data_IF_628524744162
#
_entry.id   IF_628524744162
#
_cell.length_a   1.000
_cell.length_b   1.000
_cell.length_c   1.000
_cell.angle_alpha   90.00
_cell.angle_beta   90.00
_cell.angle_gamma   90.00
#
_symmetry.space_group_name_H-M   'P 1'
#
loop_
_entity.id
_entity.type
_entity.pdbx_description
1 polymer ?
#
# COMPACT_ATOMS: atom_id res chain seq x y z
N UNK A 1 1.01 13.41 -28.01
CA UNK A 1 0.86 12.64 -26.81
C UNK A 1 -0.13 13.84 -25.46
N UNK A 2 -1.21 13.85 -25.68
CA UNK A 2 -2.19 14.76 -25.50
C UNK A 2 -2.85 14.49 -24.08
N UNK A 3 -3.46 12.64 -23.70
CA UNK A 3 -3.83 12.73 -22.38
C UNK A 3 -2.92 12.56 -21.05
N UNK A 4 -2.92 13.04 -20.24
CA UNK A 4 -2.26 12.58 -19.01
C UNK A 4 -2.93 12.09 -17.75
N UNK A 5 -3.99 11.67 -18.26
CA UNK A 5 -4.64 10.32 -17.04
C UNK A 5 -4.13 9.52 -16.39
N UNK A 6 -4.10 9.39 -15.51
CA UNK A 6 -3.52 8.66 -15.04
C UNK A 6 -4.77 7.01 -14.50
N UNK A 7 -6.11 7.51 -14.35
CA UNK A 7 -6.80 6.95 -13.74
C UNK A 7 -7.62 6.11 -15.25
N UNK A 8 -7.99 4.71 -15.56
CA UNK A 8 -8.82 4.17 -16.49
C UNK A 8 -10.25 4.87 -16.33
N UNK A 9 -10.49 4.87 -18.06
CA UNK A 9 -11.93 5.62 -18.33
C UNK A 9 -12.73 4.64 -19.28
N UNK A 10 -13.36 4.07 -19.04
CA UNK A 10 -14.21 3.15 -19.98
C UNK A 10 -14.89 3.59 -21.32
N UNK A 11 -15.39 5.05 -20.83
CA UNK A 11 -16.26 5.40 -22.28
C UNK A 11 -15.13 5.86 -23.06
N UNK A 12 -13.75 6.04 -22.60
CA UNK A 12 -13.03 6.51 -24.02
C UNK A 12 -12.24 5.15 -23.76
N UNK A 13 -12.16 4.04 -24.17
CA UNK A 13 -11.30 2.80 -23.77
C UNK A 13 -10.09 2.67 -23.33
N UNK A 14 -10.11 3.40 -22.31
CA UNK A 14 -8.76 3.99 -21.27
C UNK A 14 -8.52 3.12 -20.42
N UNK A 15 -7.64 1.81 -20.31
CA UNK A 15 -7.02 1.43 -19.40
C UNK A 15 -6.54 1.73 -17.84
N UNK A 16 -6.51 2.88 -17.81
CA UNK A 16 -5.29 3.16 -16.97
C UNK A 16 -3.75 2.87 -17.55
N UNK A 17 -3.43 3.56 -16.75
CA UNK A 17 -1.51 3.97 -16.76
C UNK A 17 -0.81 3.21 -15.22
N UNK A 18 -0.15 2.52 -15.59
CA UNK A 18 1.04 2.07 -14.31
C UNK A 18 0.28 0.81 -13.58
N UNK A 19 0.96 -0.23 -12.61
CA UNK A 19 0.08 -1.05 -11.93
C UNK A 19 -0.83 -0.54 -11.12
N UNK A 20 -0.73 0.78 -10.66
CA UNK A 20 -1.73 1.30 -9.76
C UNK A 20 -3.14 1.73 -10.46
N UNK A 21 -3.47 1.95 -11.86
CA UNK A 21 -4.36 2.24 -12.13
C UNK A 21 -4.72 1.34 -13.66
N UNK A 22 -3.78 0.20 -13.98
CA UNK A 22 -4.14 -0.35 -15.33
C UNK A 22 -5.00 -1.23 -14.46
N UNK A 23 -6.07 -1.65 -15.27
CA UNK A 23 -7.28 -2.66 -15.13
C UNK A 23 -7.15 -3.80 -15.69
N UNK A 24 -6.23 -4.17 -16.99
CA UNK A 24 -6.36 -5.22 -17.89
C UNK A 24 -5.15 -5.91 -17.10
N UNK A 25 -4.91 -7.11 -18.19
CA UNK A 25 -3.91 -8.42 -17.54
C UNK A 25 -3.38 -7.97 -17.81
N UNK A 26 -1.97 -7.76 -17.17
CA UNK A 26 -0.17 -7.53 -17.87
C UNK A 26 0.16 -8.83 -17.85
N UNK A 27 1.16 -9.47 -18.78
CA UNK A 27 2.13 -10.13 -19.18
C UNK A 27 3.43 -10.76 -17.97
N UNK A 28 3.86 -9.73 -17.35
CA UNK A 28 4.46 -9.92 -16.20
C UNK A 28 4.24 -8.71 -15.29
N UNK A 29 3.88 -8.44 -14.40
CA UNK A 29 3.28 -7.75 -13.14
C UNK A 29 4.45 -6.68 -12.91
N UNK A 30 3.93 -5.48 -12.26
CA UNK A 30 5.01 -4.97 -11.40
C UNK A 30 5.91 -5.57 -10.74
N UNK A 31 7.18 -5.06 -10.64
CA UNK A 31 8.17 -6.11 -9.61
C UNK A 31 7.88 -7.53 -10.04
N UNK A 32 8.09 -7.92 -10.84
CA UNK A 32 7.94 -9.47 -11.06
C UNK A 32 9.33 -9.17 -11.77
N UNK A 33 9.92 -10.49 -10.76
CA UNK A 33 11.78 -10.80 -11.18
C UNK A 33 12.15 -12.47 -10.42
N UNK A 34 12.49 -13.21 -10.97
CA UNK A 34 12.93 -14.06 -10.89
C UNK A 34 14.14 -14.38 -10.08
N UNK A 35 14.87 -15.22 -9.63
CA UNK A 35 16.30 -15.15 -8.91
C UNK A 35 16.30 -16.43 -9.16
N UNK A 36 17.79 -17.24 -8.99
CA UNK A 36 18.71 -18.21 -9.28
C UNK A 36 18.43 -19.01 -8.03
N UNK A 37 17.54 -18.43 -6.95
CA UNK A 37 17.45 -18.73 -5.38
C UNK A 37 16.48 -19.17 -5.47
N UNK A 38 15.81 -19.62 -4.03
CA UNK A 38 14.11 -20.02 -3.95
C UNK A 38 14.28 -19.16 -2.63
N UNK A 39 13.32 -18.28 -2.23
CA UNK A 39 13.05 -17.66 -1.10
C UNK A 39 11.97 -17.94 -0.48
N UNK A 40 11.78 -18.43 0.55
CA UNK A 40 10.36 -18.64 1.38
C UNK A 40 10.44 -16.98 2.75
N UNK A 41 9.29 -16.68 2.67
CA UNK A 41 8.69 -15.48 3.08
C UNK A 41 7.97 -15.25 4.51
N UNK A 42 7.91 -14.96 5.53
CA UNK A 42 7.03 -14.90 6.71
C UNK A 42 6.80 -13.62 7.08
N UNK A 43 5.53 -13.19 7.83
CA UNK A 43 5.45 -11.88 8.15
C UNK A 43 5.61 -12.80 9.77
N UNK A 44 6.67 -11.37 10.71
CA UNK A 44 6.84 -11.50 11.91
C UNK A 44 6.18 -11.13 13.09
N UNK A 45 5.95 -9.60 12.33
CA UNK A 45 5.06 -8.66 13.24
C UNK A 45 4.49 -7.58 12.35
N UNK A 46 3.23 -7.37 12.67
CA UNK A 46 2.55 -6.09 12.07
C UNK A 46 1.48 -5.73 13.22
N UNK A 47 1.35 -4.27 13.34
CA UNK A 47 0.22 -4.16 14.03
C UNK A 47 -1.45 -4.62 13.50
N UNK A 48 -2.15 -4.52 14.64
CA UNK A 48 -3.06 -4.79 14.01
C UNK A 48 -4.38 -3.56 13.64
N UNK A 49 -3.98 -2.25 14.47
CA UNK A 49 -4.61 -1.19 14.35
C UNK A 49 -3.81 -0.20 15.05
N UNK A 50 -3.81 1.23 13.79
CA UNK A 50 -3.06 2.46 14.08
C UNK A 50 -4.11 3.11 14.63
N UNK A 51 -4.22 4.00 15.63
CA UNK A 51 -4.53 5.27 16.33
C UNK A 51 -4.30 6.61 15.54
N UNK A 52 -5.18 6.98 14.91
CA UNK A 52 -4.90 8.68 14.39
C UNK A 52 -5.77 9.57 15.31
N UNK A 53 -4.96 10.05 15.81
CA UNK A 53 -5.80 11.04 17.31
C UNK A 53 -5.57 12.44 15.77
N UNK A 54 -7.02 13.23 15.77
CA UNK A 54 -6.96 14.03 15.11
C UNK A 54 -6.34 15.63 16.12
N UNK A 55 -5.90 16.80 16.08
CA UNK A 55 -5.14 17.77 16.81
C UNK A 55 -6.13 18.47 17.18
N UNK A 56 -7.33 18.50 17.16
CA UNK A 56 -8.60 19.38 17.68
C UNK A 56 -9.59 18.64 17.73
N UNK A 57 -10.90 19.02 18.85
CA UNK A 57 -11.98 18.21 18.90
C UNK A 57 -12.94 19.39 18.32
N UNK A 58 -12.87 19.84 17.10
CA UNK A 58 -13.85 20.80 16.55
C UNK A 58 -13.32 20.30 15.24
N UNK A 59 -12.83 19.68 14.90
CA UNK A 59 -12.98 18.85 13.36
C UNK A 59 -13.52 17.76 13.21
N UNK A 60 -14.31 17.23 13.93
CA UNK A 60 -15.43 16.23 13.78
C UNK A 60 -16.56 16.25 12.59
N UNK A 61 -16.56 17.29 11.68
CA UNK A 61 -17.20 17.57 10.64
C UNK A 61 -16.35 17.50 9.35
N UNK A 62 -15.33 17.05 9.37
CA UNK A 62 -15.23 16.48 7.51
C UNK A 62 -15.41 15.20 7.06
N UNK A 63 -17.13 15.13 7.69
CA UNK A 63 -17.66 14.15 6.56
C UNK A 63 -17.62 14.48 5.17
N UNK A 64 -17.06 13.93 4.43
CA UNK A 64 -17.33 13.91 2.51
C UNK A 64 -19.04 14.06 2.71
N UNK A 65 -19.38 15.00 1.94
CA UNK A 65 -20.63 15.40 1.50
C UNK A 65 -20.92 14.17 0.42
N UNK A 66 -21.95 13.83 0.48
CA UNK A 66 -21.86 12.73 -0.72
C UNK A 66 -22.85 12.99 -2.29
N UNK A 67 -21.96 14.11 -2.62
CA UNK A 67 -21.65 14.87 -4.25
C UNK A 67 -20.46 14.77 -4.84
N UNK A 68 -20.23 13.41 -5.33
CA UNK A 68 -19.56 13.56 -6.38
C UNK A 68 -19.02 11.64 -6.87
N UNK A 69 -19.43 11.79 -7.89
CA UNK A 69 -19.87 10.35 -9.03
C UNK A 69 -18.56 9.69 -9.08
N UNK A 70 -17.42 9.46 -8.01
CA UNK A 70 -16.35 8.59 -7.78
C UNK A 70 -15.76 8.28 -6.91
N UNK A 71 -16.32 8.81 -5.79
CA UNK A 71 -15.68 7.73 -4.50
C UNK A 71 -16.45 7.53 -3.08
N UNK A 72 -17.53 6.80 -3.27
CA UNK A 72 -18.15 6.08 -2.42
C UNK A 72 -17.54 4.63 -2.10
N UNK A 73 -17.17 4.28 -1.24
CA UNK A 73 -18.31 3.46 0.01
C UNK A 73 -17.58 3.79 1.02
N UNK A 74 -18.44 4.94 2.04
CA UNK A 74 -18.54 5.22 3.62
C UNK A 74 -17.64 5.52 4.08
N UNK A 75 -16.52 5.61 3.60
CA UNK A 75 -14.89 5.72 4.75
C UNK A 75 -14.49 7.42 5.35
N UNK A 76 -14.60 7.23 5.91
CA UNK A 76 -14.34 8.56 7.01
C UNK A 76 -12.62 8.75 5.78
N UNK A 77 -12.13 10.08 6.03
CA UNK A 77 -11.40 10.06 5.34
C UNK A 77 -10.57 11.47 6.05
N UNK A 78 -9.32 11.91 7.02
CA UNK A 78 -9.69 12.87 7.51
C UNK A 78 -7.84 13.83 6.51
N UNK A 79 -8.18 15.11 6.87
CA UNK A 79 -6.71 15.69 6.16
C UNK A 79 -5.76 15.53 6.64
N UNK A 80 -4.58 15.18 5.97
CA UNK A 80 -3.23 15.17 6.31
C UNK A 80 -2.74 16.36 7.07
N UNK A 81 -3.19 17.61 6.64
CA UNK A 81 -2.68 18.61 7.13
C UNK A 81 -3.47 19.18 8.16
N UNK A 82 -4.68 18.83 9.09
CA UNK A 82 -5.39 18.79 9.97
C UNK A 82 -5.36 18.15 11.34
N UNK A 83 -4.25 17.23 11.46
CA UNK A 83 -4.01 15.92 12.18
C UNK A 83 -2.45 16.22 12.38
N UNK A 84 -1.91 15.38 13.90
CA UNK A 84 -0.30 15.18 14.50
C UNK A 84 -0.01 14.09 13.60
N UNK A 85 -0.79 13.94 11.92
CA UNK A 85 -0.33 12.59 11.64
C UNK A 85 1.24 12.48 11.12
N UNK A 86 1.62 14.02 10.75
CA UNK A 86 3.28 14.03 10.22
C UNK A 86 4.12 12.64 10.87
N UNK A 87 3.84 12.49 11.78
CA UNK A 87 5.13 11.48 12.35
C UNK A 87 4.42 9.83 12.77
N UNK A 88 3.36 9.96 12.39
CA UNK A 88 2.51 8.28 12.48
C UNK A 88 3.04 7.29 11.61
N UNK A 89 3.94 6.43 12.25
CA UNK A 89 4.88 5.56 11.85
C UNK A 89 4.57 4.28 12.17
N UNK A 90 4.86 2.90 11.88
CA UNK A 90 4.52 1.66 12.49
C UNK A 90 5.55 0.96 11.63
N UNK A 91 6.30 -0.23 12.46
CA UNK A 91 6.85 -1.04 11.83
C UNK A 91 5.89 -2.28 11.48
N UNK A 92 6.61 -2.71 10.04
CA UNK A 92 6.31 -4.51 9.79
C UNK A 92 7.50 -5.02 9.99
N UNK A 93 7.41 -6.17 10.56
CA UNK A 93 8.51 -7.56 10.71
C UNK A 93 8.36 -8.35 9.31
N UNK A 94 9.37 -8.59 8.63
CA UNK A 94 9.33 -9.94 7.50
C UNK A 94 10.68 -10.89 7.42
N UNK A 95 10.18 -12.06 7.89
CA UNK A 95 11.74 -12.78 7.97
C UNK A 95 11.49 -13.49 6.07
N UNK A 96 13.11 -13.42 5.62
CA UNK A 96 13.23 -14.19 4.47
C UNK A 96 14.25 -15.44 5.07
N UNK A 97 13.89 -16.36 4.61
CA UNK A 97 15.23 -17.58 4.11
C UNK A 97 15.52 -18.06 2.62
N UNK A 98 16.40 -18.37 2.76
CA UNK A 98 17.22 -18.39 1.03
C UNK A 98 17.23 -19.86 1.52
N UNK A 99 16.16 -20.56 0.86
CA UNK A 99 16.11 -22.34 0.66
C UNK A 99 16.39 -23.13 -0.42
N UNK A 100 17.16 -22.26 -1.30
CA UNK A 100 17.66 -22.57 -2.69
C UNK A 100 19.25 -22.78 -2.27
N UNK A 101 19.96 -23.78 -3.60
CA UNK A 101 20.88 -24.32 -3.28
C UNK A 101 22.13 -23.32 -3.68
N UNK A 102 22.06 -22.19 -4.03
CA UNK A 102 22.89 -21.38 -4.17
C UNK A 102 23.11 -20.16 -3.41
N UNK A 103 23.65 -18.67 -3.15
CA UNK A 103 23.63 -17.82 -2.77
C UNK A 103 22.80 -16.72 -3.57
N UNK A 104 22.24 -15.60 -3.18
CA UNK A 104 21.39 -15.07 -3.97
C UNK A 104 20.75 -13.41 -3.42
N UNK A 105 20.41 -12.66 -4.28
CA UNK A 105 19.75 -11.56 -3.89
C UNK A 105 18.16 -11.48 -4.17
N UNK A 106 17.47 -11.03 -3.08
CA UNK A 106 15.76 -11.11 -3.68
C UNK A 106 15.51 -9.88 -2.96
N UNK A 107 14.46 -8.92 -3.85
CA UNK A 107 13.90 -8.03 -3.28
C UNK A 107 12.39 -8.17 -2.82
N UNK A 108 12.01 -7.73 -1.94
CA UNK A 108 10.52 -7.36 -1.41
C UNK A 108 10.32 -6.30 -1.53
N UNK A 109 8.64 -6.19 -2.23
CA UNK A 109 7.54 -5.10 -2.49
C UNK A 109 6.57 -5.41 -1.71
N UNK A 110 6.12 -4.12 -0.53
CA UNK A 110 5.36 -4.16 0.12
C UNK A 110 4.63 -3.25 -0.29
N UNK A 111 3.14 -3.67 -1.13
CA UNK A 111 2.02 -2.71 -1.41
C UNK A 111 0.88 -2.57 -0.06
N UNK A 112 0.35 -1.64 0.01
CA UNK A 112 -0.64 -1.54 0.69
C UNK A 112 -2.11 -0.96 -0.43
N UNK A 113 -3.44 -0.83 -0.10
CA UNK A 113 -4.40 -1.42 -0.48
C UNK A 113 -5.20 -0.74 0.75
N UNK A 114 -6.15 -0.54 0.31
CA UNK A 114 -8.05 -0.56 0.67
C UNK A 114 -9.27 -1.14 0.04
N UNK A 115 -9.42 -1.98 0.23
CA UNK A 115 -10.41 -2.83 0.32
C UNK A 115 -11.93 -2.07 -0.22
N UNK A 116 -11.94 -0.79 0.38
CA UNK A 116 -13.29 0.04 0.11
C UNK A 116 -12.69 0.96 -1.29
N UNK A 117 -11.53 1.43 -1.45
CA UNK A 117 -11.10 2.23 -2.43
C UNK A 117 -10.85 1.37 -3.58
N UNK A 118 -11.24 0.94 -4.13
CA UNK A 118 -11.35 -0.55 -5.66
C UNK A 118 -9.67 -0.16 -5.85
N UNK A 119 -9.31 -1.58 -5.40
CA UNK A 119 -8.59 -2.21 -5.89
C UNK A 119 -6.74 -1.43 -5.90
N UNK A 120 -6.84 0.11 -5.40
CA UNK A 120 -5.59 0.56 -5.79
C UNK A 120 -4.82 0.49 -4.60
N UNK A 121 -3.61 0.08 -5.31
CA UNK A 121 -2.25 0.25 -4.65
C UNK A 121 -2.14 1.53 -3.86
N UNK A 122 -2.39 1.57 -2.91
CA UNK A 122 -2.13 3.22 -2.05
C UNK A 122 -0.15 3.59 -2.44
N UNK A 123 0.45 2.60 -2.48
CA UNK A 123 1.73 2.62 -1.97
C UNK A 123 2.73 1.43 -2.28
N UNK A 124 3.99 1.45 -2.81
CA UNK A 124 4.93 0.40 -2.98
C UNK A 124 6.20 1.01 -2.30
N UNK A 125 7.04 -0.03 -1.57
CA UNK A 125 7.77 0.68 -0.85
C UNK A 125 8.85 -1.51 -1.18
N UNK A 126 10.65 -0.88 -1.93
CA UNK A 126 10.98 -2.14 -2.15
C UNK A 126 11.98 -2.44 -0.81
N UNK A 127 12.79 -3.39 -0.83
CA UNK A 127 13.43 -3.92 -0.05
C UNK A 127 15.23 -5.05 -0.42
N UNK A 128 16.01 -4.35 -0.59
CA UNK A 128 16.54 -5.86 -1.15
C UNK A 128 17.11 -6.63 0.08
N UNK A 129 17.62 -8.27 -0.17
CA UNK A 129 18.64 -8.42 0.45
C UNK A 129 19.40 -9.69 0.12
N UNK A 130 20.82 -9.40 -0.13
CA UNK A 130 21.88 -10.98 -0.19
C UNK A 130 21.60 -11.89 0.70
N UNK A 131 21.27 -13.18 0.42
CA UNK A 131 20.99 -14.28 1.45
C UNK A 131 21.75 -15.23 0.97
N UNK A 132 22.84 -15.43 1.66
CA UNK A 132 23.66 -17.14 1.96
C UNK A 132 22.70 -18.23 1.90
N UNK A 133 23.25 -19.06 1.50
CA UNK A 133 22.46 -20.26 1.32
C UNK A 133 21.65 -20.84 2.84
N UNK A 134 20.35 -21.24 2.81
CA UNK A 134 20.20 -21.44 4.31
C UNK A 134 19.66 -20.64 5.08
N UNK A 135 20.09 -19.57 5.03
CA UNK A 135 20.01 -18.18 6.36
C UNK A 135 18.76 -17.62 6.04
N UNK A 136 18.46 -17.18 7.36
CA UNK A 136 16.96 -16.21 7.57
C UNK A 136 17.50 -14.98 8.35
N UNK A 137 16.76 -14.02 7.41
CA UNK A 137 17.28 -12.60 7.69
C UNK A 137 15.65 -12.04 8.28
N UNK A 138 15.85 -11.53 9.43
CA UNK A 138 14.48 -10.33 9.80
C UNK A 138 14.61 -9.05 9.30
N UNK A 139 13.80 -8.87 8.72
CA UNK A 139 13.84 -7.31 7.70
C UNK A 139 12.51 -6.97 8.94
N UNK A 140 13.04 -5.57 9.29
CA UNK A 140 11.75 -4.85 9.83
C UNK A 140 12.01 -3.34 8.79
N UNK A 141 10.95 -2.62 8.95
CA UNK A 141 9.76 -2.18 7.72
C UNK A 141 9.29 -0.76 8.30
N UNK A 142 9.86 0.02 8.00
CA UNK A 142 9.10 1.14 9.18
C UNK A 142 8.05 2.24 8.00
N UNK A 143 7.00 2.55 8.07
CA UNK A 143 6.13 2.76 7.67
C UNK A 143 5.29 3.82 7.67
N UNK A 144 5.55 5.46 7.08
CA UNK A 144 5.11 6.30 7.35
C UNK A 144 3.91 6.15 6.83
N UNK A 145 2.57 6.70 7.61
CA UNK A 145 1.08 6.46 7.19
C UNK A 145 0.69 7.75 6.57
N UNK A 146 1.17 9.09 6.83
CA UNK A 146 0.71 9.84 5.59
C UNK A 146 1.63 9.74 4.22
N UNK A 147 2.92 9.41 4.42
CA UNK A 147 3.21 9.30 2.97
C UNK A 147 3.07 8.07 1.85
N UNK A 148 2.38 7.01 2.47
CA UNK A 148 2.43 5.69 2.00
C UNK A 148 0.88 5.34 2.37
N UNK A 149 0.01 5.80 2.94
CA UNK A 149 -1.34 5.45 2.54
C UNK A 149 -2.04 6.64 2.70
N UNK A 150 -2.01 7.44 2.43
CA UNK A 150 -2.88 8.75 2.16
C UNK A 150 -2.81 8.51 0.30
N UNK A 151 -4.54 9.16 0.17
CA UNK A 151 -4.57 9.54 -1.20
C UNK A 151 -4.96 11.33 -1.71
N UNK A 152 -4.85 11.08 -2.96
CA UNK A 152 -5.64 12.88 -2.98
C UNK A 152 -6.61 12.92 -3.60
N UNK A 153 -7.62 13.66 -3.08
CA UNK A 153 -8.88 13.65 -3.46
C UNK A 153 -9.11 15.05 -4.68
N UNK A 154 -10.05 15.36 -5.08
CA UNK A 154 -10.41 16.17 -6.13
C UNK A 154 -9.81 17.61 -6.22
N UNK A 155 -10.12 17.78 -4.66
CA UNK A 155 -9.36 19.58 -4.53
C UNK A 155 -7.57 19.40 -4.29
N UNK A 156 -7.19 18.28 -4.81
CA UNK A 156 -5.47 18.26 -4.91
C UNK A 156 -5.24 18.20 -3.19
N UNK A 157 -5.83 18.27 -2.43
CA UNK A 157 -5.55 17.69 -0.46
C UNK A 157 -5.55 16.35 -0.12
N UNK A 158 -4.41 16.19 0.65
CA UNK A 158 -3.92 14.61 1.02
C UNK A 158 -4.94 13.87 1.84
N UNK A 159 -5.80 13.34 1.69
CA UNK A 159 -6.43 12.85 2.69
C UNK A 159 -6.26 11.50 2.94
N UNK A 160 -6.14 10.64 4.00
CA UNK A 160 -6.32 9.27 4.83
C UNK A 160 -7.08 8.59 5.32
N UNK A 161 -7.43 7.86 4.19
CA UNK A 161 -8.76 6.93 4.38
C UNK A 161 -8.68 6.07 5.81
N UNK A 162 -9.97 6.68 6.58
CA UNK A 162 -9.66 5.65 7.57
C UNK A 162 -10.56 4.23 7.35
N UNK A 163 -10.36 3.08 7.79
CA UNK A 163 -11.01 1.91 7.90
C UNK A 163 -10.06 1.01 7.89
N UNK A 164 -10.66 -0.48 7.00
CA UNK A 164 -9.56 -1.71 6.77
C UNK A 164 -8.29 -1.21 5.59
N UNK A 165 -7.48 -1.81 5.88
CA UNK A 165 -6.13 -1.53 5.32
C UNK A 165 -5.59 -3.12 4.92
N UNK A 166 -5.07 -3.45 4.06
CA UNK A 166 -5.02 -4.18 3.77
C UNK A 166 -3.18 -4.07 3.30
N UNK A 167 -2.15 -4.88 3.63
CA UNK A 167 -0.72 -4.79 3.08
C UNK A 167 -0.81 -6.13 3.01
N UNK A 168 0.09 -6.01 1.53
CA UNK A 168 0.62 -7.25 1.12
C UNK A 168 2.19 -7.25 0.71
N UNK A 169 3.00 -8.17 1.18
CA UNK A 169 3.86 -8.45 0.97
C UNK A 169 4.69 -9.27 -0.15
N UNK A 170 4.82 -9.08 -1.24
CA UNK A 170 4.83 -9.55 -3.09
C UNK A 170 5.38 -11.02 -2.11
N UNK A 171 4.22 -12.00 -3.01
CA UNK A 171 3.65 -13.44 -3.08
C UNK A 171 3.39 -14.19 -1.60
N UNK A 172 3.19 -13.05 -0.48
CA UNK A 172 2.52 -13.63 0.56
C UNK A 172 1.22 -12.64 0.41
N UNK A 173 -0.09 -12.98 -0.15
CA UNK A 173 -1.10 -12.06 0.44
C UNK A 173 -1.27 -12.67 1.56
N UNK A 174 -1.30 -11.40 2.49
CA UNK A 174 -1.92 -11.50 4.18
C UNK A 174 -2.83 -11.00 4.37
N UNK A 175 -3.95 -11.02 4.47
CA UNK A 175 -5.16 -10.22 5.15
C UNK A 175 -4.79 -9.94 6.76
N UNK A 176 -4.86 -8.58 6.74
CA UNK A 176 -4.45 -7.88 8.37
C UNK A 176 -6.12 -7.69 8.72
N UNK A 177 -6.99 -8.58 9.39
CA UNK A 177 -8.38 -7.85 9.70
C UNK A 177 -8.38 -7.28 11.31
N UNK A 178 -7.96 -5.62 10.64
CA UNK A 178 -7.99 -5.04 12.14
C UNK A 178 -9.74 -4.77 12.33
N UNK A 179 -9.98 -4.93 13.65
CA UNK A 179 -11.10 -4.74 14.35
C UNK A 179 -11.42 -3.13 14.69
#
# INVERSE_FOLDING_TARGET
MNDMSMRANATLNFPGRTYRFYHHKSIYGFGHGLSYSTFSKFITSAPSTIVIKPLSKNHQNNTLSPDSTALQPNGQAIDVSSTNYLNLRFQIGFAMKNDGLVNGTHVVLVYSGNRRVQRGLLGCRAWSWSGLRGKTKMVKMELDVCKRLSLVDGEVKRKAVIGQHELMVAWLGLLVKGK
#
